data_IF_791243868505
#
_entry.id   IF_791243868505
#
_cell.length_a   1.000
_cell.length_b   1.000
_cell.length_c   1.000
_cell.angle_alpha   90.00
_cell.angle_beta   90.00
_cell.angle_gamma   90.00
#
_symmetry.space_group_name_H-M   'P 1'
#
loop_
_entity.id
_entity.type
_entity.pdbx_description
1 polymer ?
#
# COMPACT_ATOMS: atom_id res chain seq x y z
N UNK A 1 31.65 -10.23 -53.37
CA UNK A 1 31.89 -8.92 -52.20
C UNK A 1 31.04 -8.36 -51.94
N UNK A 2 30.26 -7.88 -50.88
CA UNK A 2 29.67 -7.00 -50.23
C UNK A 2 27.74 -6.51 -51.42
N UNK A 3 27.25 -7.35 -50.29
CA UNK A 3 25.92 -6.34 -49.74
C UNK A 3 24.68 -7.22 -49.32
N UNK A 4 25.26 -7.73 -48.13
CA UNK A 4 23.90 -8.39 -47.01
C UNK A 4 23.71 -7.11 -46.55
N UNK A 5 22.75 -6.39 -46.38
CA UNK A 5 22.33 -5.56 -45.40
C UNK A 5 20.96 -4.50 -46.14
N UNK A 6 20.24 -4.43 -45.23
CA UNK A 6 18.65 -3.87 -45.60
C UNK A 6 17.91 -5.33 -46.29
N UNK A 7 16.73 -5.69 -45.40
CA UNK A 7 15.93 -5.04 -44.96
C UNK A 7 15.40 -6.14 -44.17
N UNK A 8 15.72 -6.10 -42.46
CA UNK A 8 15.05 -6.82 -41.42
C UNK A 8 14.31 -5.20 -40.80
N UNK A 9 13.20 -4.66 -41.46
CA UNK A 9 13.01 -3.62 -40.37
C UNK A 9 11.19 -3.36 -40.72
N UNK A 10 10.74 -4.57 -41.20
CA UNK A 10 9.11 -4.60 -41.11
C UNK A 10 8.43 -5.32 -40.28
N UNK A 11 8.90 -5.53 -39.20
CA UNK A 11 8.31 -6.64 -37.88
C UNK A 11 9.11 -5.88 -36.78
N UNK A 12 8.57 -4.39 -36.35
CA UNK A 12 9.09 -3.99 -34.75
C UNK A 12 7.80 -2.28 -35.15
N UNK A 13 6.56 -2.75 -35.73
CA UNK A 13 6.43 -1.47 -36.02
C UNK A 13 4.66 -1.73 -35.75
N UNK A 14 4.26 -2.56 -34.90
CA UNK A 14 3.05 -2.48 -34.00
C UNK A 14 2.52 -2.30 -32.59
N UNK A 15 3.63 -2.85 -32.51
CA UNK A 15 3.68 -3.08 -30.66
C UNK A 15 3.51 -1.75 -29.71
N UNK A 16 4.01 -0.78 -30.58
CA UNK A 16 4.39 1.05 -29.27
C UNK A 16 2.89 0.80 -29.21
N UNK A 17 2.28 0.99 -29.35
CA UNK A 17 0.51 1.38 -29.11
C UNK A 17 -0.40 1.18 -28.32
N UNK A 18 0.27 0.58 -26.95
CA UNK A 18 -0.43 0.29 -25.63
C UNK A 18 0.17 0.03 -24.55
N UNK A 19 1.56 0.82 -24.45
CA UNK A 19 1.96 1.66 -23.17
C UNK A 19 1.63 3.49 -23.15
N UNK A 20 0.30 3.09 -23.11
CA UNK A 20 -0.38 4.13 -22.86
C UNK A 20 -0.22 4.49 -20.66
N UNK A 21 0.98 4.77 -20.48
CA UNK A 21 1.75 5.42 -19.78
C UNK A 21 0.01 6.24 -19.26
N UNK A 22 -0.30 5.77 -18.26
CA UNK A 22 -1.41 6.04 -17.26
C UNK A 22 -0.65 7.15 -16.36
N UNK A 23 -1.01 8.56 -16.51
CA UNK A 23 -0.23 9.69 -15.87
C UNK A 23 -0.23 9.09 -14.36
N UNK A 24 0.66 8.54 -13.90
CA UNK A 24 0.61 8.12 -12.67
C UNK A 24 1.79 9.01 -11.50
N UNK A 25 1.42 10.30 -11.08
CA UNK A 25 1.95 11.41 -10.27
C UNK A 25 0.42 12.03 -9.85
N UNK A 26 -0.74 11.46 -9.60
CA UNK A 26 -1.63 12.17 -8.60
C UNK A 26 -0.65 12.71 -7.47
N UNK A 27 -0.12 13.86 -7.44
CA UNK A 27 0.33 14.80 -5.63
C UNK A 27 -0.48 13.83 -5.07
N UNK A 28 -0.04 12.78 -4.07
CA UNK A 28 -0.90 12.40 -3.12
C UNK A 28 -1.12 13.75 -1.96
N UNK A 29 -1.66 14.78 -2.02
CA UNK A 29 -1.99 16.03 -1.39
C UNK A 29 -2.28 15.73 0.12
N UNK A 30 -0.94 15.52 1.14
CA UNK A 30 -1.34 15.54 2.45
C UNK A 30 -2.30 16.82 2.56
N UNK A 31 -3.01 16.97 3.37
CA UNK A 31 -3.89 18.09 4.39
C UNK A 31 -3.13 19.18 4.35
N UNK A 32 -3.50 20.48 4.39
CA UNK A 32 -2.79 21.55 5.17
C UNK A 32 -1.98 20.90 6.86
N UNK A 33 -0.74 21.13 6.64
CA UNK A 33 -0.48 20.65 8.37
C UNK A 33 -0.68 21.83 9.49
N UNK A 34 -1.28 22.50 9.10
CA UNK A 34 -2.12 23.48 10.29
C UNK A 34 -0.60 23.90 10.94
N UNK A 35 -1.34 24.18 12.10
CA UNK A 35 -0.22 24.38 13.40
C UNK A 35 0.64 23.13 13.61
N UNK A 36 2.22 23.45 13.26
CA UNK A 36 3.27 22.87 13.36
C UNK A 36 3.91 22.46 14.48
N UNK A 37 4.29 21.74 15.02
CA UNK A 37 5.70 21.24 16.03
C UNK A 37 6.40 22.41 16.74
N UNK A 38 6.97 23.48 15.97
CA UNK A 38 7.67 24.29 15.81
C UNK A 38 7.07 25.59 16.05
N UNK A 39 5.67 25.95 15.92
CA UNK A 39 5.20 26.98 16.58
C UNK A 39 5.06 26.73 18.41
N UNK A 40 5.20 28.28 18.33
CA UNK A 40 4.60 28.25 20.28
C UNK A 40 3.02 28.14 20.68
N UNK A 41 2.02 28.47 19.58
CA UNK A 41 0.64 27.94 19.65
C UNK A 41 0.14 26.17 19.56
N UNK A 42 1.48 25.55 19.40
CA UNK A 42 1.38 24.34 18.58
C UNK A 42 0.63 23.10 20.04
N UNK A 43 0.60 23.35 21.07
CA UNK A 43 -0.09 23.57 22.48
C UNK A 43 -2.00 23.58 22.27
N UNK A 44 -2.33 24.47 21.89
CA UNK A 44 -3.70 24.64 21.75
C UNK A 44 -4.30 23.43 20.48
N UNK A 45 -3.45 23.86 19.67
CA UNK A 45 -3.78 22.52 18.90
C UNK A 45 -3.98 21.36 19.02
N UNK A 46 -3.17 21.03 19.46
CA UNK A 46 -3.00 19.24 20.64
C UNK A 46 -4.33 19.34 21.53
N UNK A 47 -4.40 20.19 21.96
CA UNK A 47 -5.63 20.60 23.03
C UNK A 47 -7.30 20.25 22.22
N UNK A 48 -7.14 21.35 21.38
CA UNK A 48 -8.23 21.52 20.83
C UNK A 48 -8.74 19.67 19.63
N UNK A 49 -7.96 19.24 19.38
CA UNK A 49 -7.64 17.76 18.99
C UNK A 49 -8.48 16.84 20.04
N UNK A 50 -7.73 17.00 21.05
CA UNK A 50 -8.20 15.95 21.99
C UNK A 50 -9.67 16.63 22.48
N UNK A 51 -9.87 18.21 23.03
CA UNK A 51 -11.28 17.91 23.02
C UNK A 51 -12.03 17.72 21.87
N UNK A 52 -11.86 17.91 20.71
CA UNK A 52 -12.58 17.17 19.36
C UNK A 52 -13.46 15.65 19.40
N UNK A 53 -12.42 15.21 19.55
CA UNK A 53 -11.85 13.94 20.05
C UNK A 53 -13.01 13.04 21.46
N UNK A 54 -12.69 14.49 22.44
CA UNK A 54 -13.71 13.40 23.33
C UNK A 54 -15.08 13.91 23.54
N UNK A 55 -15.74 14.74 22.46
CA UNK A 55 -17.01 15.65 21.99
C UNK A 55 -17.47 14.89 20.82
N UNK A 56 -16.35 13.72 20.40
CA UNK A 56 -17.15 12.77 18.86
C UNK A 56 -17.93 11.94 19.54
N UNK A 57 -19.15 11.53 19.11
CA UNK A 57 -19.50 10.58 19.54
C UNK A 57 -20.12 9.34 18.64
N UNK A 58 -20.38 7.94 18.91
CA UNK A 58 -19.86 6.82 18.02
C UNK A 58 -18.61 6.46 17.47
N UNK A 59 -18.63 5.04 17.72
CA UNK A 59 -17.10 4.84 17.12
C UNK A 59 -16.84 4.81 15.55
N UNK A 60 -17.66 5.09 14.78
CA UNK A 60 -17.29 5.32 13.19
C UNK A 60 -17.00 6.73 13.13
N UNK A 61 -17.67 7.58 13.75
CA UNK A 61 -17.53 9.20 13.86
C UNK A 61 -16.12 9.24 14.67
N UNK A 62 -15.95 8.71 15.73
CA UNK A 62 -14.56 8.62 16.40
C UNK A 62 -13.56 8.25 15.66
N UNK A 63 -13.39 7.08 14.48
CA UNK A 63 -12.53 7.05 13.94
C UNK A 63 -12.40 7.73 12.44
N UNK A 64 -12.99 8.31 12.33
CA UNK A 64 -13.37 9.22 11.45
C UNK A 64 -12.23 10.37 11.75
N UNK A 65 -12.55 10.88 12.79
CA UNK A 65 -12.07 12.18 13.14
C UNK A 65 -10.22 12.12 13.46
N UNK A 66 -10.38 10.42 14.36
CA UNK A 66 -8.75 10.08 14.46
C UNK A 66 -8.07 9.97 13.10
N UNK A 67 -8.54 9.52 12.33
CA UNK A 67 -7.99 8.71 10.71
C UNK A 67 -7.48 10.96 10.39
N UNK A 68 -8.53 11.60 10.35
CA UNK A 68 -8.31 13.20 9.89
C UNK A 68 -7.55 13.75 10.66
N UNK A 69 -6.94 13.50 11.84
CA UNK A 69 -6.04 13.83 12.57
C UNK A 69 -4.69 13.13 12.51
N UNK A 70 -4.71 12.31 12.29
CA UNK A 70 -3.73 11.56 11.37
C UNK A 70 -3.00 11.99 10.66
N UNK A 71 -3.97 12.10 9.61
CA UNK A 71 -3.76 12.30 8.14
C UNK A 71 -2.52 14.25 8.14
N UNK A 72 -3.40 15.05 9.35
CA UNK A 72 -2.60 16.28 9.71
C UNK A 72 -1.52 16.13 10.21
N UNK A 73 -1.34 15.36 11.27
CA UNK A 73 -0.17 14.68 11.81
C UNK A 73 1.15 14.67 10.99
N UNK A 74 0.86 13.33 10.08
CA UNK A 74 1.44 13.00 9.09
C UNK A 74 2.11 14.02 7.90
N UNK A 75 1.24 14.97 7.52
CA UNK A 75 1.29 16.33 7.02
C UNK A 75 2.28 17.19 7.75
N UNK A 76 2.18 17.49 9.27
CA UNK A 76 3.39 18.33 9.77
C UNK A 76 4.82 17.04 10.07
N UNK A 77 4.91 16.26 10.24
CA UNK A 77 6.32 15.62 10.02
C UNK A 77 6.97 15.65 8.93
N UNK A 78 5.99 15.49 7.55
CA UNK A 78 6.40 15.89 6.22
C UNK A 78 7.34 17.27 6.69
N UNK A 79 6.20 18.33 6.80
CA UNK A 79 6.78 19.58 6.43
C UNK A 79 7.76 19.84 7.37
N UNK A 80 7.98 19.36 8.57
CA UNK A 80 9.22 19.32 9.56
C UNK A 80 10.50 18.53 8.98
N UNK A 81 10.39 17.56 8.53
CA UNK A 81 11.22 16.85 7.33
C UNK A 81 12.29 17.68 6.75
N UNK A 82 11.35 18.41 5.77
CA UNK A 82 11.38 19.66 4.95
C UNK A 82 12.80 20.85 5.72
N UNK A 83 12.09 21.49 6.90
CA UNK A 83 12.41 22.36 7.32
C UNK A 83 13.99 21.42 8.02
N UNK A 84 14.38 20.82 7.91
CA UNK A 84 15.46 19.45 8.74
C UNK A 84 14.90 20.03 10.56
N UNK A 85 14.07 20.13 10.40
CA UNK A 85 13.37 20.26 12.21
C UNK A 85 12.91 18.41 12.74
N UNK A 86 14.08 17.29 13.06
CA UNK A 86 14.18 16.03 13.21
C UNK A 86 13.28 15.78 14.55
N UNK A 87 13.49 16.59 15.57
CA UNK A 87 12.80 16.75 16.77
C UNK A 87 11.27 16.75 16.45
N UNK A 88 10.82 17.83 15.92
CA UNK A 88 9.41 18.20 15.84
C UNK A 88 8.63 17.02 14.82
N UNK A 89 9.63 16.91 13.61
CA UNK A 89 9.32 15.23 12.70
C UNK A 89 9.11 14.20 13.73
N UNK A 90 10.08 14.28 14.52
CA UNK A 90 9.99 12.46 15.53
C UNK A 90 8.52 12.58 16.41
N UNK A 91 8.35 14.16 16.92
CA UNK A 91 6.97 14.59 17.62
C UNK A 91 6.01 14.07 16.94
N UNK A 92 5.82 14.81 15.66
CA UNK A 92 4.51 14.63 14.93
C UNK A 92 4.39 12.73 14.41
N UNK A 93 5.27 12.15 13.60
CA UNK A 93 5.17 11.00 13.40
C UNK A 93 5.03 10.30 14.96
N UNK A 94 5.18 10.39 16.12
CA UNK A 94 4.84 9.96 17.61
C UNK A 94 3.34 9.89 17.59
N UNK A 95 2.77 11.37 17.26
CA UNK A 95 1.62 11.95 17.12
C UNK A 95 0.63 11.33 16.68
N UNK A 96 0.85 10.92 14.92
CA UNK A 96 0.53 10.25 14.03
C UNK A 96 0.12 8.81 14.92
N UNK A 97 1.32 8.06 15.57
CA UNK A 97 1.00 7.02 15.92
C UNK A 97 -0.20 6.69 16.84
N UNK A 98 0.07 7.67 17.71
CA UNK A 98 -1.51 7.67 18.43
C UNK A 98 -2.58 7.58 17.99
N UNK A 99 -2.96 8.65 16.83
CA UNK A 99 -4.23 8.92 16.04
C UNK A 99 -4.50 7.57 15.80
N UNK A 100 -3.55 6.62 14.93
CA UNK A 100 -3.89 5.38 14.21
C UNK A 100 -3.98 4.54 15.48
N UNK A 101 -3.61 4.39 16.66
CA UNK A 101 -4.23 3.73 17.42
C UNK A 101 -5.72 4.01 17.80
N UNK A 102 -5.96 5.07 18.07
CA UNK A 102 -7.50 5.39 18.36
C UNK A 102 -8.43 4.79 16.91
N UNK A 103 -7.86 5.17 15.52
CA UNK A 103 -8.73 4.60 14.50
C UNK A 103 -8.52 2.61 14.72
N UNK A 104 -7.78 2.32 15.06
CA UNK A 104 -7.88 0.75 15.21
C UNK A 104 -8.46 0.15 16.35
N UNK A 105 -8.46 0.90 17.59
CA UNK A 105 -9.43 0.72 18.75
C UNK A 105 -11.09 0.75 18.32
N UNK A 106 -11.40 1.82 17.56
CA UNK A 106 -12.89 1.95 17.30
C UNK A 106 -13.02 1.52 15.83
N UNK A 107 -12.05 1.23 14.77
CA UNK A 107 -12.27 -0.11 13.84
C UNK A 107 -13.00 -1.13 14.08
N UNK A 108 -12.35 -1.74 15.49
CA UNK A 108 -12.67 -2.98 15.99
C UNK A 108 -13.69 -2.92 16.48
N UNK A 109 -13.95 -1.54 16.85
CA UNK A 109 -15.33 -1.90 17.86
C UNK A 109 -16.30 -1.73 16.90
N UNK A 110 -16.17 -0.92 15.99
CA UNK A 110 -17.19 -1.46 14.88
C UNK A 110 -17.70 -2.50 14.25
N UNK A 111 -16.66 -3.53 13.91
CA UNK A 111 -16.93 -4.79 13.15
C UNK A 111 -17.79 -5.78 14.34
N UNK A 112 -17.58 -5.40 15.46
CA UNK A 112 -18.20 -5.98 16.60
C UNK A 112 -19.79 -5.63 16.72
N UNK A 113 -20.24 -4.80 15.63
CA UNK A 113 -21.69 -4.06 15.77
C UNK A 113 -21.76 -4.14 14.35
N UNK A 114 -21.48 -4.69 13.75
CA UNK A 114 -21.68 -4.78 12.11
C UNK A 114 -21.47 -3.67 11.74
N UNK A 115 -20.93 -2.50 11.77
CA UNK A 115 -21.08 -1.26 11.67
C UNK A 115 -19.81 -0.91 10.30
N UNK A 116 -20.85 -0.20 9.81
CA UNK A 116 -19.44 0.37 8.26
C UNK A 116 -18.20 -0.39 7.88
N UNK A 117 -18.64 -0.97 6.03
CA UNK A 117 -17.99 -1.17 5.42
C UNK A 117 -16.77 0.16 4.93
N UNK A 118 -17.91 1.20 4.92
CA UNK A 118 -17.72 2.43 4.41
C UNK A 118 -16.17 3.15 5.24
N UNK A 119 -15.99 2.78 6.84
CA UNK A 119 -14.84 3.31 6.99
C UNK A 119 -13.56 2.25 7.16
N UNK A 120 -14.08 0.88 7.13
CA UNK A 120 -12.54 0.50 6.67
C UNK A 120 -12.30 0.55 5.45
N UNK A 121 -12.84 0.50 4.04
CA UNK A 121 -12.52 0.99 3.09
C UNK A 121 -11.78 2.55 2.86
N UNK A 122 -12.04 3.56 4.06
CA UNK A 122 -11.69 4.56 3.89
C UNK A 122 -10.11 4.56 4.71
N UNK A 123 -10.34 3.71 5.57
CA UNK A 123 -9.20 3.59 6.16
C UNK A 123 -8.13 2.77 5.86
N UNK A 124 -8.23 1.82 4.65
CA UNK A 124 -7.39 0.81 4.10
C UNK A 124 -6.80 1.85 2.94
N UNK A 125 -7.08 2.45 2.62
CA UNK A 125 -7.07 3.47 1.23
C UNK A 125 -6.50 4.46 1.78
N UNK A 126 -6.50 5.55 2.97
CA UNK A 126 -6.01 6.23 3.40
C UNK A 126 -4.59 6.19 4.29
N UNK A 127 -4.26 4.52 4.66
CA UNK A 127 -2.94 3.99 5.55
C UNK A 127 -1.82 3.27 3.95
N UNK A 128 -2.86 3.03 2.47
CA UNK A 128 -2.05 3.14 1.06
C UNK A 128 -1.09 4.29 1.22
N UNK A 129 -1.93 5.23 1.12
CA UNK A 129 -0.85 6.86 1.07
C UNK A 129 -0.25 7.22 2.11
N UNK A 130 -0.64 7.05 3.44
CA UNK A 130 0.05 7.09 4.41
C UNK A 130 1.45 6.56 4.38
N UNK A 131 1.65 5.42 3.74
CA UNK A 131 2.72 4.55 3.69
C UNK A 131 3.82 5.22 2.28
N UNK A 132 3.19 5.35 1.37
CA UNK A 132 3.76 5.99 0.60
C UNK A 132 4.48 7.52 0.65
N UNK A 133 3.56 8.37 1.48
CA UNK A 133 4.50 10.31 2.17
C UNK A 133 4.99 9.24 3.61
N UNK A 134 5.10 8.26 4.18
CA UNK A 134 6.17 7.98 5.08
C UNK A 134 7.52 7.20 4.35
N UNK A 135 7.49 6.66 3.52
CA UNK A 135 8.42 6.15 2.54
C UNK A 135 9.44 7.32 1.69
N UNK A 136 8.48 8.33 1.35
CA UNK A 136 8.80 9.72 0.79
C UNK A 136 9.49 10.65 1.60
N UNK A 137 9.41 10.67 2.94
CA UNK A 137 9.52 11.43 4.07
C UNK A 137 10.76 10.32 4.58
N UNK A 138 10.99 9.43 4.94
CA UNK A 138 12.06 8.26 5.41
C UNK A 138 13.38 8.81 4.27
N UNK A 139 13.47 8.64 3.01
CA UNK A 139 14.21 8.55 2.22
C UNK A 139 14.98 10.10 2.30
N UNK A 140 14.27 10.78 2.80
CA UNK A 140 14.98 12.70 2.56
C UNK A 140 15.78 12.65 4.24
N UNK A 141 14.80 12.10 5.16
CA UNK A 141 15.84 12.25 6.67
C UNK A 141 17.10 11.55 6.79
N UNK A 142 18.18 11.72 7.66
CA UNK A 142 18.81 11.22 7.93
C UNK A 142 18.61 10.09 8.82
N UNK A 143 19.72 9.51 9.05
CA UNK A 143 19.47 8.25 9.57
C UNK A 143 18.92 8.37 11.11
N UNK A 144 19.04 9.13 12.12
CA UNK A 144 18.79 9.76 13.23
C UNK A 144 16.93 9.71 13.65
N UNK A 145 16.69 10.29 12.26
CA UNK A 145 15.06 10.45 11.77
C UNK A 145 14.10 9.22 11.21
N UNK A 146 14.82 8.41 10.83
CA UNK A 146 14.10 7.01 10.32
C UNK A 146 13.36 6.34 10.96
N UNK A 147 14.33 6.02 12.08
CA UNK A 147 13.61 5.08 13.50
C UNK A 147 12.06 5.51 13.56
N UNK A 148 11.68 7.00 14.08
CA UNK A 148 10.24 7.52 14.13
C UNK A 148 9.30 7.08 12.68
N UNK A 149 9.90 7.26 11.58
CA UNK A 149 9.28 6.99 10.82
C UNK A 149 9.05 5.79 10.18
N UNK A 150 9.88 4.88 10.66
CA UNK A 150 9.16 3.11 10.47
C UNK A 150 8.68 2.74 11.40
N UNK A 151 8.55 3.33 12.44
CA UNK A 151 7.52 2.83 13.35
C UNK A 151 5.54 3.50 12.75
N UNK A 152 5.94 4.61 12.60
CA UNK A 152 4.52 4.69 11.60
C UNK A 152 4.11 4.09 10.54
N UNK A 153 5.48 4.04 9.64
CA UNK A 153 5.20 3.36 9.01
C UNK A 153 4.44 1.73 9.06
N UNK A 154 4.71 0.55 9.87
CA UNK A 154 4.84 -0.11 10.28
C UNK A 154 3.06 -0.41 10.86
N UNK A 155 3.35 0.83 11.65
CA UNK A 155 1.85 1.30 12.37
C UNK A 155 0.56 1.12 10.84
N UNK A 156 1.05 1.86 10.02
CA UNK A 156 0.12 2.20 9.36
C UNK A 156 -0.06 0.92 8.24
N UNK A 157 1.02 0.25 7.97
CA UNK A 157 0.59 -1.26 6.99
C UNK A 157 -0.26 -2.52 8.42
N UNK A 158 0.56 -2.72 9.48
CA UNK A 158 -0.79 -2.95 10.53
C UNK A 158 -1.97 -2.54 10.71
N UNK A 159 -2.99 -0.93 10.48
CA UNK A 159 -3.79 -1.02 10.73
C UNK A 159 -4.64 -0.96 8.88
N UNK A 160 -3.71 -1.22 7.81
CA UNK A 160 -4.16 -1.30 6.75
C UNK A 160 -4.48 -2.65 6.38
N UNK A 161 -4.07 -3.97 6.78
CA UNK A 161 -4.31 -4.82 7.08
C UNK A 161 -5.54 -5.29 8.01
N UNK A 162 -5.96 -4.49 8.91
CA UNK A 162 -7.12 -4.51 9.73
C UNK A 162 -8.14 -4.06 9.12
N UNK A 163 -7.79 -2.91 8.44
CA UNK A 163 -9.02 -2.58 7.97
C UNK A 163 -9.50 -3.22 6.66
N UNK A 164 -8.53 -3.93 5.70
CA UNK A 164 -8.68 -4.90 4.83
C UNK A 164 -9.73 -6.04 5.54
N UNK A 165 -9.48 -6.19 6.34
CA UNK A 165 -9.95 -7.81 7.42
C UNK A 165 -11.71 -7.36 7.23
N UNK A 166 -11.43 -6.10 7.57
CA UNK A 166 -12.50 -5.65 8.55
C UNK A 166 -13.77 -5.50 7.03
N UNK A 167 -13.24 -4.29 6.03
CA UNK A 167 -13.61 -4.63 4.63
C UNK A 167 -14.32 -5.85 3.97
N UNK A 168 -12.94 -7.02 4.21
CA UNK A 168 -13.38 -8.24 3.21
C UNK A 168 -14.68 -8.92 3.77
N UNK A 169 -15.20 -8.46 5.31
CA UNK A 169 -16.23 -9.57 5.59
C UNK A 169 -17.46 -8.84 5.01
N UNK A 170 -17.64 -7.92 4.42
CA UNK A 170 -18.76 -7.42 3.73
C UNK A 170 -18.42 -6.46 1.98
N UNK A 171 -17.59 -6.78 1.73
CA UNK A 171 -16.98 -6.67 0.71
C UNK A 171 -15.71 -6.85 -0.14
N UNK A 172 -15.92 -8.45 -0.14
CA UNK A 172 -14.45 -8.99 0.06
C UNK A 172 -13.66 -8.65 -1.44
N UNK A 173 -14.59 -8.04 -2.35
CA UNK A 173 -14.13 -7.99 -3.91
C UNK A 173 -13.70 -6.43 -3.79
N UNK A 174 -13.89 -5.78 -2.96
CA UNK A 174 -13.17 -4.53 -2.78
C UNK A 174 -11.98 -4.27 -2.09
N UNK A 175 -12.10 -5.19 -0.91
CA UNK A 175 -11.00 -5.13 -0.47
C UNK A 175 -9.82 -6.12 -0.92
N UNK A 176 -10.16 -6.95 -2.14
CA UNK A 176 -9.32 -7.62 -2.75
C UNK A 176 -8.39 -6.34 -3.80
N UNK A 177 -9.64 -5.51 -4.22
CA UNK A 177 -8.84 -4.32 -5.16
C UNK A 177 -7.94 -3.64 -4.74
N UNK A 178 -8.16 -3.29 -3.35
CA UNK A 178 -7.50 -2.54 -2.83
C UNK A 178 -6.25 -2.90 -2.21
N UNK A 179 -6.37 -3.97 -1.77
CA UNK A 179 -5.23 -5.04 -1.40
C UNK A 179 -4.15 -5.24 -2.53
N UNK A 180 -4.56 -5.44 -4.08
CA UNK A 180 -4.18 -5.78 -5.08
C UNK A 180 -2.98 -4.46 -5.89
N UNK A 181 -3.97 -3.19 -5.24
CA UNK A 181 -3.34 -2.02 -5.75
C UNK A 181 -1.84 -1.80 -4.39
N UNK A 182 -2.30 -1.86 -3.37
CA UNK A 182 -1.23 -2.03 -2.38
C UNK A 182 0.11 -2.63 -2.82
N UNK A 183 -0.37 -4.06 -3.08
CA UNK A 183 1.12 -4.56 -3.41
C UNK A 183 1.64 -4.06 -4.81
N UNK A 184 0.58 -3.52 -5.71
CA UNK A 184 1.62 -3.00 -6.99
C UNK A 184 2.49 -1.91 -6.55
N UNK A 185 1.75 -0.72 -5.63
CA UNK A 185 2.56 0.42 -5.25
C UNK A 185 3.96 -0.22 -4.27
N UNK A 186 3.70 -1.18 -3.62
CA UNK A 186 5.23 -1.74 -2.77
C UNK A 186 5.81 -2.51 -3.75
N UNK A 187 5.56 -2.81 -5.09
CA UNK A 187 6.71 -3.37 -6.10
C UNK A 187 7.06 -1.97 -7.22
N UNK A 188 6.14 -1.28 -6.95
CA UNK A 188 6.42 -0.10 -7.95
C UNK A 188 8.14 0.64 -7.19
N UNK A 189 7.60 0.58 -6.02
CA UNK A 189 8.40 1.00 -4.95
C UNK A 189 9.57 0.40 -5.14
N UNK A 190 10.09 -0.42 -4.77
CA UNK A 190 10.99 -1.71 -5.53
C UNK A 190 11.43 -1.32 -6.47
N UNK A 191 11.01 -1.27 -7.72
CA UNK A 191 11.15 -1.31 -8.62
C UNK A 191 11.85 0.25 -9.12
N UNK A 192 11.15 1.49 -8.48
CA UNK A 192 12.17 2.59 -7.82
C UNK A 192 13.18 2.44 -7.55
N UNK A 193 13.62 2.08 -6.40
CA UNK A 193 14.49 1.88 -5.24
C UNK A 193 15.46 0.96 -6.07
N UNK A 194 15.17 -0.31 -6.47
CA UNK A 194 16.27 -0.78 -7.26
C UNK A 194 17.10 -0.12 -8.73
N UNK A 195 16.45 1.14 -8.88
CA UNK A 195 16.95 1.81 -10.24
C UNK A 195 17.88 3.12 -9.22
N UNK A 196 17.45 3.14 -8.30
CA UNK A 196 18.47 4.07 -7.06
C UNK A 196 19.93 3.40 -6.44
N UNK A 197 19.87 2.06 -6.74
CA UNK A 197 20.95 0.88 -6.04
C UNK A 197 20.43 1.16 -4.29
N UNK A 198 19.63 1.18 -3.50
CA UNK A 198 19.59 1.36 -2.82
C UNK A 198 18.41 -0.22 -2.32
N UNK A 199 19.28 -1.18 -2.16
CA UNK A 199 18.67 -2.40 -1.40
C UNK A 199 18.46 -2.27 -0.66
N UNK A 200 18.85 -1.87 0.62
CA UNK A 200 17.95 -2.55 1.55
C UNK A 200 15.99 -1.57 1.77
N UNK A 201 16.23 -0.38 0.86
CA UNK A 201 14.66 0.07 0.25
C UNK A 201 14.05 -0.90 -0.88
N UNK A 202 14.34 -1.88 -1.29
CA UNK A 202 14.10 -2.74 -2.39
C UNK A 202 13.37 -3.78 -1.33
N UNK A 203 14.63 -4.21 -0.17
CA UNK A 203 13.85 -5.57 0.44
C UNK A 203 12.72 -4.88 0.99
N UNK A 204 12.90 -4.11 1.74
CA UNK A 204 11.94 -3.33 2.99
C UNK A 204 10.98 -3.37 2.20
N UNK A 205 10.21 -2.66 0.51
CA UNK A 205 9.17 -2.79 -0.17
C UNK A 205 8.82 -3.96 -0.76
N UNK A 206 10.05 -5.18 -0.98
CA UNK A 206 9.44 -6.29 -1.33
C UNK A 206 8.79 -7.25 0.27
N UNK A 207 9.45 -6.56 1.17
CA UNK A 207 8.74 -7.58 2.65
C UNK A 207 7.23 -6.97 2.57
N UNK A 208 6.91 -5.64 2.48
CA UNK A 208 5.52 -5.14 2.90
C UNK A 208 4.79 -5.59 1.33
N UNK A 209 5.21 -5.92 0.64
CA UNK A 209 4.18 -6.85 -0.38
C UNK A 209 3.83 -7.85 -0.43
N UNK A 210 4.69 -8.58 0.27
CA UNK A 210 4.99 -10.20 0.86
C UNK A 210 3.62 -10.03 1.78
N UNK A 211 3.86 -9.38 3.02
CA UNK A 211 2.98 -9.60 3.97
C UNK A 211 1.35 -8.88 3.61
N UNK A 212 1.33 -7.63 2.30
CA UNK A 212 -0.41 -7.65 1.77
C UNK A 212 -0.58 -9.00 0.89
N UNK A 213 0.67 -9.60 0.00
CA UNK A 213 0.09 -11.22 -0.79
C UNK A 213 -0.59 -11.92 0.34
N UNK A 214 0.01 -12.52 1.35
CA UNK A 214 -0.07 -13.01 2.32
C UNK A 214 -1.79 -13.08 3.07
N UNK A 215 -1.80 -11.90 2.95
CA UNK A 215 -3.02 -11.13 3.65
C UNK A 215 -4.27 -10.83 2.51
N UNK A 216 -3.60 -11.31 1.45
CA UNK A 216 -4.68 -11.53 -0.05
C UNK A 216 -5.24 -12.90 0.13
N UNK A 217 -4.38 -13.63 0.84
CA UNK A 217 -5.08 -15.42 0.61
C UNK A 217 -6.04 -15.24 1.38
N UNK A 218 -5.93 -14.80 2.77
CA UNK A 218 -6.82 -14.46 4.04
C UNK A 218 -8.33 -13.35 3.73
N UNK A 219 -8.28 -12.84 2.50
CA UNK A 219 -9.74 -11.92 2.45
C UNK A 219 -9.93 -13.18 0.89
N UNK A 220 -9.06 -14.05 0.23
CA UNK A 220 -9.98 -15.24 -0.56
C UNK A 220 -10.97 -16.14 0.46
N UNK A 221 -10.38 -16.32 1.74
CA UNK A 221 -10.76 -17.47 2.09
C UNK A 221 -12.06 -16.61 2.88
N UNK A 222 -12.05 -15.42 3.27
CA UNK A 222 -13.35 -14.60 3.97
C UNK A 222 -14.02 -14.61 2.80
N UNK A 223 -13.87 -14.43 1.46
CA UNK A 223 -14.35 -14.11 0.50
C UNK A 223 -15.86 -15.88 0.60
N UNK A 224 -14.55 -17.06 0.45
CA UNK A 224 -15.44 -18.20 0.51
C UNK A 224 -16.31 -18.61 1.31
N UNK A 225 -15.62 -18.17 2.73
CA UNK A 225 -16.75 -18.55 3.38
C UNK A 225 -18.11 -17.62 3.88
N UNK A 226 -18.24 -16.36 2.91
CA UNK A 226 -19.28 -15.58 2.29
C UNK A 226 -20.36 -16.57 1.62
N UNK A 227 -20.66 -17.58 0.97
CA UNK A 227 -21.21 -18.30 0.21
C UNK A 227 -21.52 -17.33 -1.30
N UNK A 228 -20.94 -16.37 -1.26
CA UNK A 228 -21.07 -15.21 -2.64
C UNK A 228 -20.48 -15.43 -3.39
N UNK A 229 -19.55 -15.30 -4.84
CA UNK A 229 -19.18 -15.74 -6.00
C UNK A 229 -17.66 -15.34 -5.73
N UNK A 230 -16.88 -16.40 -5.46
CA UNK A 230 -15.63 -16.90 -5.31
C UNK A 230 -14.63 -16.31 -6.43
N UNK A 231 -15.34 -16.42 -7.36
CA UNK A 231 -14.24 -16.30 -8.56
C UNK A 231 -14.21 -15.12 -8.90
N UNK A 232 -14.90 -14.04 -8.83
CA UNK A 232 -14.70 -12.53 -8.98
C UNK A 232 -13.41 -12.22 -8.13
N UNK A 233 -12.81 -12.78 -6.92
CA UNK A 233 -12.42 -12.64 -6.04
C UNK A 233 -10.70 -13.66 -6.77
N UNK A 234 -10.91 -14.86 -7.17
CA UNK A 234 -9.73 -15.22 -7.59
C UNK A 234 -9.19 -14.96 -9.37
N UNK A 235 -10.31 -14.34 -9.81
CA UNK A 235 -10.04 -14.09 -11.24
C UNK A 235 -9.51 -12.68 -11.01
N UNK A 236 -9.63 -11.25 -9.91
CA UNK A 236 -9.15 -10.27 -9.54
C UNK A 236 -7.28 -10.77 -9.19
N UNK A 237 -7.23 -11.40 -8.40
CA UNK A 237 -5.76 -12.24 -7.93
C UNK A 237 -5.34 -12.64 -9.20
N UNK A 238 -5.47 -13.01 -10.14
CA UNK A 238 -4.83 -13.91 -10.67
C UNK A 238 -4.65 -13.31 -12.27
N UNK A 239 -5.53 -12.03 -12.45
CA UNK A 239 -4.95 -11.16 -13.69
C UNK A 239 -3.97 -9.88 -12.95
N UNK A 240 -4.20 -9.75 -11.28
CA UNK A 240 -3.30 -8.85 -10.91
C UNK A 240 -1.86 -9.36 -10.42
N UNK A 241 -1.81 -10.82 -9.83
CA UNK A 241 -0.87 -10.89 -9.81
C UNK A 241 0.51 -11.47 -11.04
N UNK A 242 -0.07 -11.79 -12.58
CA UNK A 242 0.25 -11.76 -13.62
C UNK A 242 1.20 -10.43 -13.85
N UNK A 243 0.60 -9.00 -13.72
CA UNK A 243 1.16 -7.47 -13.78
C UNK A 243 2.52 -7.38 -12.48
N UNK A 244 2.20 -8.06 -11.23
CA UNK A 244 3.32 -8.40 -10.38
C UNK A 244 4.21 -9.45 -10.92
N UNK A 245 4.07 -10.07 -11.64
CA UNK A 245 5.26 -11.29 -11.85
C UNK A 245 6.24 -10.02 -12.78
N UNK A 246 5.66 -9.76 -13.92
CA UNK A 246 6.50 -8.46 -14.85
C UNK A 246 7.19 -6.97 -14.14
N UNK A 247 5.95 -6.85 -12.91
CA UNK A 247 6.99 -6.00 -12.07
C UNK A 247 8.38 -6.87 -11.54
N UNK A 248 8.31 -7.84 -10.93
CA UNK A 248 9.04 -8.45 -9.90
C UNK A 248 9.98 -8.82 -10.84
N UNK A 249 10.06 -9.23 -11.89
CA UNK A 249 11.16 -9.69 -13.10
C UNK A 249 11.75 -8.23 -13.61
N UNK A 250 11.18 -6.94 -13.77
CA UNK A 250 12.42 -5.64 -13.71
C UNK A 250 13.09 -5.44 -12.86
N UNK A 251 12.19 -5.56 -10.90
CA UNK A 251 13.16 -5.53 -9.92
C UNK A 251 14.42 -6.44 -10.24
N UNK A 252 14.46 -7.88 -10.55
CA UNK A 252 15.38 -8.78 -10.23
C UNK A 252 16.41 -8.02 -12.05
N UNK A 253 15.88 -7.87 -12.81
CA UNK A 253 17.16 -7.20 -13.79
C UNK A 253 17.78 -5.78 -13.36
N UNK A 254 17.22 -5.20 -12.04
CA UNK A 254 17.76 -4.04 -11.86
C UNK A 254 18.81 -4.10 -10.77
N UNK A 255 18.95 -4.98 -9.85
CA UNK A 255 19.43 -5.51 -8.69
C UNK A 255 20.60 -6.29 -8.84
N UNK A 256 21.26 -5.33 -7.70
CA UNK A 256 22.78 -6.54 -7.98
C UNK A 256 22.56 -8.26 -7.38
N UNK A 257 23.21 -9.05 -7.64
CA UNK A 257 23.71 -10.61 -7.43
C UNK A 257 23.28 -10.79 -6.31
N UNK A 258 23.70 -10.13 -4.65
CA UNK A 258 23.08 -10.67 -3.37
C UNK A 258 21.84 -10.84 -3.06
N UNK A 259 21.67 -9.53 -4.04
CA UNK A 259 19.78 -9.19 -3.69
C UNK A 259 18.82 -9.79 -4.42
N UNK A 260 18.95 -10.99 -5.49
CA UNK A 260 18.30 -11.53 -6.37
C UNK A 260 17.69 -12.62 -5.75
N UNK A 261 18.08 -13.55 -4.80
CA UNK A 261 17.54 -14.53 -4.53
C UNK A 261 16.08 -14.31 -3.47
N UNK A 262 15.96 -12.67 -2.92
CA UNK A 262 14.99 -12.16 -1.98
C UNK A 262 13.65 -11.92 -3.44
N UNK A 263 14.46 -11.04 -4.12
CA UNK A 263 13.21 -11.16 -5.74
C UNK A 263 12.87 -12.66 -6.67
N UNK A 264 13.52 -13.51 -6.65
CA UNK A 264 13.35 -15.31 -6.93
C UNK A 264 12.36 -15.97 -6.03
N UNK A 265 12.60 -15.78 -4.79
CA UNK A 265 11.54 -15.94 -3.56
C UNK A 265 10.26 -15.71 -3.76
N UNK A 266 10.10 -14.18 -4.07
CA UNK A 266 9.13 -13.26 -4.06
C UNK A 266 8.41 -13.75 -5.86
N UNK A 267 9.00 -13.82 -6.67
CA UNK A 267 8.32 -14.34 -7.78
C UNK A 267 7.94 -15.63 -7.72
N UNK A 268 8.86 -16.94 -7.66
CA UNK A 268 8.26 -17.95 -7.04
C UNK A 268 7.16 -18.02 -6.18
N UNK A 269 6.69 -17.47 -4.88
CA UNK A 269 5.77 -16.99 -4.07
C UNK A 269 4.73 -17.41 -5.11
N UNK A 270 4.28 -16.01 -5.72
CA UNK A 270 3.21 -15.32 -6.61
C UNK A 270 2.97 -16.08 -8.04
N UNK A 271 4.09 -16.96 -8.24
CA UNK A 271 3.45 -17.86 -9.35
C UNK A 271 2.95 -19.35 -8.79
N UNK A 272 3.59 -19.70 -7.42
CA UNK A 272 2.69 -20.66 -6.73
C UNK A 272 1.30 -20.28 -6.67
N UNK A 273 1.29 -19.15 -5.80
CA UNK A 273 -0.28 -18.50 -5.66
C UNK A 273 -1.02 -18.36 -7.40
N UNK A 274 -0.50 -17.15 -8.00
CA UNK A 274 -1.56 -17.59 -9.39
C UNK A 274 -1.87 -18.93 -9.61
N UNK A 275 -0.99 -20.04 -9.68
CA UNK A 275 -1.17 -21.55 -10.33
C UNK A 275 -2.10 -22.16 -9.38
N UNK A 276 -2.03 -21.40 -8.09
CA UNK A 276 -3.14 -22.34 -7.40
C UNK A 276 -5.00 -21.69 -7.25
N UNK A 277 -4.54 -20.21 -7.60
CA UNK A 277 -5.70 -19.27 -7.86
C UNK A 277 -6.19 -19.80 -9.80
N UNK A 278 -5.71 -20.19 -10.39
CA UNK A 278 -5.82 -20.29 -11.82
C UNK A 278 -6.26 -22.25 -12.05
N UNK A 279 -5.81 -23.01 -11.02
CA UNK A 279 -6.71 -24.12 -10.64
C UNK A 279 -7.95 -23.93 -10.15
N UNK A 280 -8.16 -23.32 -9.44
CA UNK A 280 -9.94 -22.81 -8.90
C UNK A 280 -10.81 -22.01 -9.70
N UNK A 281 -10.04 -21.89 -10.03
CA UNK A 281 -10.83 -20.51 -11.11
C UNK A 281 -11.48 -22.00 -12.48
N UNK A 282 -10.82 -22.79 -12.49
CA UNK A 282 -10.63 -23.74 -13.52
C UNK A 282 -11.95 -25.03 -13.07
N UNK A 283 -11.58 -25.31 -11.87
CA UNK A 283 -12.41 -26.18 -11.07
C UNK A 283 -13.87 -26.10 -11.02
N UNK A 284 -14.05 -24.22 -11.23
CA UNK A 284 -15.30 -23.15 -11.48
C UNK A 284 -15.91 -23.46 -12.76
N UNK A 285 -15.22 -23.24 -13.72
CA UNK A 285 -15.43 -22.92 -14.80
C UNK A 285 -15.48 -21.53 -15.89
N UNK A 286 -14.74 -20.79 -14.65
CA UNK A 286 -14.21 -19.71 -14.13
C UNK A 286 -13.33 -18.86 -15.00
N UNK A 287 -12.56 -19.65 -15.83
CA UNK A 287 -11.41 -19.24 -15.91
C UNK A 287 -10.90 -17.93 -17.18
N UNK A 288 -12.36 -18.07 -17.73
CA UNK A 288 -12.74 -16.63 -18.80
C UNK A 288 -11.48 -16.66 -20.12
N UNK A 289 -11.17 -15.85 -20.17
CA UNK A 289 -9.75 -15.17 -21.25
C UNK A 289 -8.32 -14.83 -20.01
N UNK A 290 -8.36 -15.41 -18.83
CA UNK A 290 -7.66 -15.72 -17.89
C UNK A 290 -5.81 -15.97 -18.52
N UNK A 291 -4.77 -15.34 -18.87
CA UNK A 291 -3.87 -15.78 -19.42
C UNK A 291 -2.97 -16.95 -18.41
N UNK A 292 -2.85 -18.21 -19.02
CA UNK A 292 -2.60 -19.61 -17.92
C UNK A 292 -1.01 -19.18 -18.12
N UNK A 293 -0.27 -18.45 -18.42
CA UNK A 293 1.06 -18.39 -19.09
C UNK A 293 2.01 -17.13 -18.57
#
# INVERSE_FOLDING_TARGET
MNKIRMSIVSIILVTSLLLGGTAYAQEEELPDPGITPDSPFYFFDTLGKKLGLMFTFGDEAKAQKALEYAEERLAEANAMALKNKLKEMTQAAGEYDQFMAIVNERLQATVQQNASANISEKVALATARHLAVLDRVRDRVPEEGKEALSRARERSLNEQLHALRALAEHQPERATEINLDSIQNRLQRALEKASENATDEVENALEDSEKLRRFGEEISEIARGLSDNTTTVDELVARATSVHLQVLAQVHEKVPEPAREAIENAMANALQNREQVIERLRSQAALGDIAEN
#
